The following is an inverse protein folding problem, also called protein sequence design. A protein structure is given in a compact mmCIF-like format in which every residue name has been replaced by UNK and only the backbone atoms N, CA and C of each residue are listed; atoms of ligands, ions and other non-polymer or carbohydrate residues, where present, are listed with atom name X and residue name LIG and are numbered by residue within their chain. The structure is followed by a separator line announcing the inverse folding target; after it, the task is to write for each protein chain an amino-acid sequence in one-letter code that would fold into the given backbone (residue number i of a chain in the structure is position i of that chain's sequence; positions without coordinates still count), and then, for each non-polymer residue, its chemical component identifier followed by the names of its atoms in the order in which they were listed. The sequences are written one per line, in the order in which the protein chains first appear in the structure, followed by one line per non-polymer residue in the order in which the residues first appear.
data_IF_846794609955
#
_entry.id   IF_846794609955
#
_cell.length_a   1.000
_cell.length_b   1.000
_cell.length_c   1.000
_cell.angle_alpha   90.00
_cell.angle_beta   90.00
_cell.angle_gamma   90.00
#
_symmetry.space_group_name_H-M   'P 1'
#
loop_
_entity.id
_entity.type
_entity.pdbx_description
1 polymer ?
#
# COMPACT_ATOMS: atom_id res chain seq x y z
N UNK A 1 3.66 5.25 -5.18
CA UNK A 1 3.86 6.10 -6.68
C UNK A 1 2.67 5.98 -7.84
N UNK A 2 1.81 6.72 -8.04
CA UNK A 2 0.91 7.21 -8.81
C UNK A 2 1.76 7.40 -10.28
N UNK A 3 1.34 6.23 -10.95
CA UNK A 3 2.16 6.62 -12.44
C UNK A 3 1.34 7.70 -13.15
N UNK A 4 1.74 8.97 -14.51
CA UNK A 4 1.08 9.54 -14.82
C UNK A 4 0.15 8.92 -16.07
N UNK A 5 -1.11 8.64 -15.60
CA UNK A 5 -1.67 7.98 -16.91
C UNK A 5 -2.26 9.31 -17.33
N UNK A 6 -2.38 9.32 -18.61
CA UNK A 6 -2.65 10.28 -19.76
C UNK A 6 -3.89 10.59 -19.69
N UNK A 7 -4.64 9.74 -18.96
CA UNK A 7 -6.16 10.13 -19.15
C UNK A 7 -6.64 10.52 -17.64
N UNK A 8 -5.93 10.70 -16.54
CA UNK A 8 -6.68 10.60 -15.28
C UNK A 8 -6.31 12.01 -14.36
N UNK A 9 -7.33 12.45 -14.03
CA UNK A 9 -7.09 13.82 -13.63
C UNK A 9 -6.20 14.75 -13.12
N UNK A 10 -5.73 15.72 -13.83
CA UNK A 10 -5.22 16.95 -13.47
C UNK A 10 -3.94 16.88 -12.67
N UNK A 11 -3.16 17.28 -13.28
CA UNK A 11 -1.69 17.39 -12.90
C UNK A 11 -1.23 17.82 -11.44
N UNK A 12 -2.40 18.66 -10.77
CA UNK A 12 -2.36 19.20 -9.61
C UNK A 12 -2.62 17.99 -8.42
N UNK A 13 -4.03 17.24 -8.73
CA UNK A 13 -3.47 16.23 -8.08
C UNK A 13 -2.30 15.33 -7.51
N UNK A 14 -2.35 14.83 -8.76
CA UNK A 14 -0.79 14.04 -8.70
C UNK A 14 -0.05 14.41 -7.67
N UNK A 15 0.62 15.90 -8.29
CA UNK A 15 1.66 16.80 -6.97
C UNK A 15 1.46 17.05 -5.53
N UNK A 16 0.03 16.73 -5.32
CA UNK A 16 -0.78 17.30 -4.19
C UNK A 16 -0.60 15.96 -2.97
N UNK A 17 -1.22 14.71 -3.98
CA UNK A 17 -0.81 13.19 -3.02
C UNK A 17 0.72 12.86 -2.74
N UNK A 18 2.18 13.76 -3.49
CA UNK A 18 2.75 13.03 -4.07
C UNK A 18 3.66 14.14 -2.43
N UNK A 19 2.68 15.18 -2.28
CA UNK A 19 3.18 15.96 -1.39
C UNK A 19 3.03 15.45 0.09
N UNK A 20 1.49 15.16 0.18
CA UNK A 20 1.39 14.35 1.21
C UNK A 20 2.42 13.08 1.73
N UNK A 21 2.26 12.34 0.52
CA UNK A 21 3.82 11.23 0.66
C UNK A 21 4.79 11.77 1.69
N UNK A 22 5.72 12.51 1.36
CA UNK A 22 6.63 13.17 1.30
C UNK A 22 6.69 13.76 3.07
N UNK A 23 5.47 14.51 3.55
CA UNK A 23 4.51 15.09 4.73
C UNK A 23 5.13 13.86 5.65
N UNK A 24 4.35 12.55 5.58
CA UNK A 24 4.10 11.38 6.36
C UNK A 24 5.85 10.73 6.55
N UNK A 25 6.57 11.24 5.69
CA UNK A 25 7.95 10.53 5.60
C UNK A 25 8.58 11.29 6.13
N UNK A 26 8.28 12.54 6.53
CA UNK A 26 9.12 13.60 7.56
C UNK A 26 8.66 13.98 8.95
N UNK A 27 7.36 13.48 9.02
CA UNK A 27 6.92 13.02 10.56
C UNK A 27 7.39 11.66 11.11
N UNK A 28 8.31 10.80 10.54
CA UNK A 28 8.74 9.57 10.69
C UNK A 28 7.73 8.49 10.46
N UNK A 29 6.75 8.90 9.80
CA UNK A 29 5.66 7.46 9.02
C UNK A 29 5.90 6.70 8.29
N UNK A 30 6.17 5.71 8.84
CA UNK A 30 7.33 3.88 7.58
C UNK A 30 5.98 3.70 7.09
N UNK A 31 5.63 3.49 5.46
CA UNK A 31 5.08 2.54 4.82
C UNK A 31 5.09 1.14 5.56
N UNK A 32 3.96 0.51 4.97
CA UNK A 32 3.75 -0.94 5.08
C UNK A 32 3.83 -1.55 3.51
N UNK A 33 4.68 -1.81 2.89
CA UNK A 33 4.81 -2.10 1.67
C UNK A 33 4.87 -0.92 0.58
N UNK A 34 4.48 -1.11 -0.66
CA UNK A 34 4.47 -0.26 -2.02
C UNK A 34 3.24 -0.98 -2.88
N UNK A 35 2.66 0.15 -2.99
CA UNK A 35 1.03 -0.75 -4.39
C UNK A 35 1.91 -1.45 -5.49
N UNK A 36 1.65 -2.30 -5.60
CA UNK A 36 1.26 -4.19 -5.84
C UNK A 36 2.89 -4.86 -5.73
N UNK A 37 3.64 -4.49 -4.50
CA UNK A 37 4.47 -5.11 -4.23
C UNK A 37 3.58 -6.44 -3.47
N UNK A 38 4.50 -7.53 -4.32
CA UNK A 38 4.47 -9.47 -3.69
C UNK A 38 5.14 -9.11 -2.30
N UNK A 39 4.51 -9.80 -0.73
CA UNK A 39 5.10 -9.83 0.13
C UNK A 39 4.62 -11.13 0.76
N UNK A 40 4.91 -11.59 1.94
CA UNK A 40 4.75 -12.34 2.54
C UNK A 40 3.72 -12.27 3.34
N UNK A 41 2.14 -12.75 3.26
CA UNK A 41 1.27 -12.37 4.51
C UNK A 41 2.05 -12.69 5.83
N UNK A 42 1.68 -11.01 6.78
CA UNK A 42 2.01 -10.95 7.67
C UNK A 42 0.95 -10.90 8.86
N UNK A 43 -0.17 -10.93 9.66
CA UNK A 43 -1.29 -10.40 10.16
C UNK A 43 -0.79 -9.48 11.19
N UNK A 44 0.17 -9.35 11.68
CA UNK A 44 0.45 -7.98 12.22
C UNK A 44 0.87 -6.84 11.40
N UNK A 45 1.20 -6.73 10.21
CA UNK A 45 1.15 -5.59 9.59
C UNK A 45 0.34 -5.86 8.32
N UNK A 46 -0.81 -7.10 7.81
CA UNK A 46 -1.54 -6.80 6.53
C UNK A 46 -2.76 -7.21 7.24
N UNK A 47 -3.66 -6.49 6.19
CA UNK A 47 -5.30 -6.96 6.35
C UNK A 47 -5.71 -7.53 5.28
N UNK A 48 -6.02 -9.00 5.21
CA UNK A 48 -6.38 -9.75 3.75
C UNK A 48 -7.68 -9.05 3.28
N UNK A 49 -7.98 -9.38 2.22
CA UNK A 49 -9.32 -8.72 2.00
C UNK A 49 -10.05 -10.23 1.85
N UNK A 50 -9.82 -11.17 2.20
CA UNK A 50 -10.53 -12.51 2.53
C UNK A 50 -10.00 -12.99 3.44
N UNK A 51 -10.84 -14.28 4.54
CA UNK A 51 -10.90 -14.26 5.29
C UNK A 51 -9.49 -15.76 5.49
N UNK A 52 -9.24 -16.55 4.70
CA UNK A 52 -8.48 -17.54 4.52
C UNK A 52 -7.44 -17.60 3.87
N UNK A 53 -6.48 -16.18 3.88
CA UNK A 53 -5.58 -16.11 3.70
C UNK A 53 -4.48 -16.94 4.94
N UNK A 54 -3.43 -17.40 4.94
CA UNK A 54 -2.20 -18.19 5.85
C UNK A 54 -1.12 -16.89 5.95
N UNK A 55 -0.86 -17.17 7.46
CA UNK A 55 0.92 -16.27 7.36
C UNK A 55 1.65 -17.29 6.69
N UNK A 56 2.49 -16.42 5.96
CA UNK A 56 3.68 -16.67 4.64
C UNK A 56 3.10 -17.06 3.83
N UNK A 57 1.86 -17.23 3.51
CA UNK A 57 1.21 -16.85 1.97
C UNK A 57 1.83 -15.59 0.99
N UNK A 58 1.78 -15.90 0.14
CA UNK A 58 2.22 -14.75 -1.16
C UNK A 58 1.20 -14.03 -1.48
N UNK A 59 0.87 -12.52 -1.28
CA UNK A 59 0.12 -11.64 -1.63
C UNK A 59 0.37 -10.47 -2.21
N UNK A 60 -0.31 -9.45 -2.77
CA UNK A 60 0.09 -7.86 -3.21
C UNK A 60 -0.60 -7.28 -2.52
N UNK A 61 -0.12 -6.33 -2.04
CA UNK A 61 -0.29 -4.82 -1.04
C UNK A 61 -1.00 -4.18 -2.51
N UNK A 62 -2.30 -4.12 -2.07
CA UNK A 62 -3.34 -3.10 -2.55
C UNK A 62 -4.08 -1.78 -1.94
N UNK A 63 -3.64 -1.51 -1.06
CA UNK A 63 -3.65 -0.30 -0.23
C UNK A 63 -2.24 -0.38 0.49
N UNK A 64 -1.58 0.63 0.61
CA UNK A 64 0.03 1.11 1.85
C UNK A 64 -0.90 1.16 3.28
N UNK A 65 -0.35 0.67 4.11
CA UNK A 65 -0.26 0.44 5.42
C UNK A 65 0.61 1.62 6.05
N UNK A 66 0.83 2.06 7.19
CA UNK A 66 1.89 3.24 7.53
C UNK A 66 1.67 2.46 9.56
N UNK A 67 3.30 2.82 9.89
CA UNK A 67 3.40 2.52 10.92
C UNK A 67 4.46 3.66 11.54
N UNK A 68 4.56 3.85 12.65
CA UNK A 68 4.95 4.84 13.95
C UNK A 68 5.75 4.27 14.79
N UNK A 69 7.26 4.45 14.34
CA UNK A 69 8.25 3.23 15.14
C UNK A 69 7.59 1.66 14.71
N UNK A 70 7.27 1.18 16.34
CA UNK A 70 6.33 -0.47 16.13
C UNK A 70 4.93 -0.16 15.82
N UNK A 71 4.36 0.73 16.24
CA UNK A 71 2.87 1.38 16.35
C UNK A 71 2.33 0.90 15.08
N UNK A 72 1.94 -0.12 14.74
CA UNK A 72 0.97 0.06 13.41
C UNK A 72 -0.35 1.07 13.52
N UNK A 73 -0.37 2.05 12.82
CA UNK A 73 -1.30 3.17 12.36
C UNK A 73 -2.72 2.57 11.51
N UNK A 74 -2.34 2.10 10.29
CA UNK A 74 -3.02 0.81 9.73
C UNK A 74 -2.48 -0.11 8.79
N UNK A 75 -2.78 -1.63 9.61
CA UNK A 75 -2.09 -2.33 8.41
C UNK A 75 -2.11 -2.17 6.74
N UNK A 76 -1.28 -2.90 6.19
CA UNK A 76 -1.09 -2.57 4.06
C UNK A 76 -2.58 -3.52 4.16
N UNK A 77 -3.47 -3.33 3.03
CA UNK A 77 -4.39 -4.28 3.13
C UNK A 77 -3.91 -5.04 1.29
N UNK A 78 -4.01 -6.43 1.63
CA UNK A 78 -3.51 -7.66 0.65
C UNK A 78 -4.62 -8.55 0.31
N UNK A 79 -4.23 -8.73 -0.84
CA UNK A 79 -4.73 -9.47 -1.84
C UNK A 79 -3.84 -10.89 -2.24
N UNK A 80 -4.70 -12.00 -2.57
CA UNK A 80 -3.77 -12.72 -3.39
C UNK A 80 -3.49 -12.68 -5.22
N UNK A 81 -4.43 -11.42 -5.53
CA UNK A 81 -4.59 -11.33 -7.10
C UNK A 81 -4.50 -9.86 -7.13
N UNK A 82 -3.72 -9.63 -8.19
CA UNK A 82 -3.68 -8.57 -9.13
C UNK A 82 -5.18 -7.77 -9.34
N UNK A 83 -5.58 -6.24 -9.65
CA UNK A 83 -6.48 -6.31 -10.44
C UNK A 83 -6.71 -6.83 -11.74
N UNK A 84 -7.16 -6.48 -12.20
CA UNK A 84 -7.60 -6.78 -14.21
C UNK A 84 -6.99 -5.75 -15.20
N UNK A 85 -5.65 -6.52 -15.26
CA UNK A 85 -5.00 -5.32 -16.18
C UNK A 85 -3.50 -5.14 -15.91
N UNK A 86 -3.38 -5.57 -14.61
CA UNK A 86 -1.89 -5.53 -14.14
C UNK A 86 -1.59 -7.37 -13.99
N UNK A 87 -0.66 -7.31 -15.01
CA UNK A 87 0.11 -8.18 -15.51
C UNK A 87 1.48 -8.73 -14.66
#
# INVERSE_FOLDING_TARGET
MIQSSPNLLNRNIISFVSSIDGLLENWGYKRIGTPWQQVEYNPQFHQPDVTDIQPGESVYVRFVGYRDGDRICCPAKVSRTLPKGFR
#
